data_IF_871166638070
#
_entry.id   IF_871166638070
#
_cell.length_a   1.000
_cell.length_b   1.000
_cell.length_c   1.000
_cell.angle_alpha   90.00
_cell.angle_beta   90.00
_cell.angle_gamma   90.00
#
_symmetry.space_group_name_H-M   'P 1'
#
loop_
_entity.id
_entity.type
_entity.pdbx_description
1 polymer ?
#
# COMPACT_ATOMS: atom_id res chain seq x y z
N UNK A 1 -18.71 -13.64 -28.44
CA UNK A 1 -18.18 -12.44 -27.21
C UNK A 1 -17.86 -11.28 -27.79
N UNK A 2 -18.40 -10.28 -27.52
CA UNK A 2 -18.11 -9.18 -28.22
C UNK A 2 -17.52 -8.43 -27.30
N UNK A 3 -16.45 -7.38 -27.65
CA UNK A 3 -15.80 -6.53 -26.54
C UNK A 3 -16.62 -6.00 -25.92
N UNK A 4 -17.75 -5.39 -26.24
CA UNK A 4 -18.58 -4.64 -25.38
C UNK A 4 -19.43 -5.13 -24.25
N UNK A 5 -19.03 -6.78 -24.19
CA UNK A 5 -19.85 -7.23 -23.05
C UNK A 5 -18.55 -7.96 -22.01
N UNK A 6 -17.24 -7.42 -22.17
CA UNK A 6 -16.48 -8.03 -21.52
C UNK A 6 -16.63 -6.89 -19.71
N UNK A 7 -16.17 -7.57 -19.34
CA UNK A 7 -15.63 -6.90 -17.80
C UNK A 7 -14.05 -7.02 -17.48
N UNK A 8 -13.48 -6.12 -17.35
CA UNK A 8 -11.96 -5.54 -17.21
C UNK A 8 -12.40 -5.75 -15.32
N UNK A 9 -11.53 -6.71 -14.97
CA UNK A 9 -11.12 -6.58 -13.60
C UNK A 9 -9.34 -7.04 -13.11
N UNK A 10 -8.97 -5.84 -12.68
CA UNK A 10 -7.50 -5.97 -12.41
C UNK A 10 -7.23 -6.01 -10.83
N UNK A 11 -6.44 -7.93 -10.90
CA UNK A 11 -6.03 -8.60 -10.05
C UNK A 11 -4.55 -9.02 -10.07
N UNK A 12 -4.16 -7.89 -10.36
CA UNK A 12 -2.27 -8.02 -9.63
C UNK A 12 -1.96 -6.78 -9.80
N UNK A 13 -3.11 -5.38 -8.80
CA UNK A 13 -2.45 -3.85 -8.79
C UNK A 13 -1.58 -4.19 -7.66
N UNK A 14 -0.94 -2.63 -7.47
CA UNK A 14 -0.62 -2.69 -5.95
C UNK A 14 -0.73 -1.46 -5.59
N UNK A 15 -1.05 -1.09 -4.30
CA UNK A 15 -1.24 0.76 -3.71
C UNK A 15 0.03 0.75 -2.75
N UNK A 16 0.58 2.29 -3.21
CA UNK A 16 1.40 2.69 -1.94
C UNK A 16 0.84 3.50 -0.78
N UNK A 17 1.03 3.02 -0.11
CA UNK A 17 0.01 3.51 1.18
C UNK A 17 0.88 5.05 1.45
N UNK A 18 -0.43 5.63 1.75
CA UNK A 18 -0.36 7.17 2.06
C UNK A 18 0.66 7.37 3.34
N UNK A 19 1.22 8.13 3.74
CA UNK A 19 2.19 9.16 4.64
C UNK A 19 1.46 8.74 5.80
N UNK A 20 0.69 9.29 6.56
CA UNK A 20 -0.69 8.90 7.32
C UNK A 20 -1.18 8.04 7.62
N UNK A 21 -1.42 6.92 6.86
CA UNK A 21 -1.89 6.22 7.09
C UNK A 21 -2.32 5.55 8.57
N UNK A 22 -0.58 5.03 8.58
CA UNK A 22 -0.45 4.81 10.61
C UNK A 22 -0.70 5.49 11.23
N UNK A 23 -0.61 7.01 11.18
CA UNK A 23 -0.81 8.01 12.37
C UNK A 23 -2.33 7.60 12.50
N UNK A 24 -3.27 7.46 11.59
CA UNK A 24 -4.82 7.64 11.75
C UNK A 24 -5.28 5.82 12.30
N UNK A 25 -4.71 5.48 12.03
CA UNK A 25 -5.54 3.91 12.56
C UNK A 25 -4.81 3.18 13.44
N UNK A 26 -3.48 3.74 13.83
CA UNK A 26 -3.12 3.17 15.29
C UNK A 26 -3.65 3.75 16.52
N UNK A 27 -3.60 3.02 17.63
CA UNK A 27 -3.67 3.38 19.07
C UNK A 27 -2.59 4.39 19.09
N UNK A 28 -3.46 5.39 19.99
CA UNK A 28 -2.15 6.35 20.39
C UNK A 28 -1.34 5.99 21.17
N UNK A 29 -0.67 5.14 21.76
CA UNK A 29 0.15 4.10 22.60
C UNK A 29 1.01 3.65 21.57
N UNK A 30 0.78 3.35 20.19
CA UNK A 30 1.96 2.81 19.06
C UNK A 30 2.43 3.62 18.14
N UNK A 31 1.92 5.31 18.29
CA UNK A 31 2.02 6.16 17.34
C UNK A 31 3.47 6.07 17.43
N UNK A 32 4.27 6.10 18.51
CA UNK A 32 5.85 6.73 18.19
C UNK A 32 6.42 5.52 17.98
N UNK A 33 6.10 4.32 17.80
CA UNK A 33 6.59 3.17 17.22
C UNK A 33 6.76 3.23 16.00
N UNK A 34 5.32 3.71 15.28
CA UNK A 34 4.67 3.50 13.70
C UNK A 34 5.71 3.61 12.68
N UNK A 35 5.55 2.36 11.53
CA UNK A 35 6.09 2.88 10.43
C UNK A 35 6.06 4.40 9.86
N UNK A 36 7.68 5.50 10.07
CA UNK A 36 7.43 7.13 9.50
C UNK A 36 7.86 6.57 8.28
N UNK A 37 6.88 7.76 7.12
CA UNK A 37 7.32 8.33 6.03
C UNK A 37 8.47 9.51 6.15
N UNK A 38 9.53 9.29 5.31
CA UNK A 38 10.57 10.27 5.73
C UNK A 38 11.09 11.05 4.67
N UNK A 39 11.32 12.27 4.46
CA UNK A 39 11.91 12.95 3.23
C UNK A 39 13.35 13.43 3.90
N UNK A 40 14.32 13.10 2.56
CA UNK A 40 15.72 13.52 2.69
C UNK A 40 15.96 14.95 2.54
N UNK A 41 16.94 15.34 2.17
CA UNK A 41 17.34 16.18 1.95
C UNK A 41 17.18 16.80 0.49
N UNK A 42 18.04 15.68 -0.21
CA UNK A 42 18.22 15.25 -1.94
C UNK A 42 16.28 15.34 -2.11
N UNK A 43 15.47 15.00 -1.61
CA UNK A 43 14.27 15.13 -1.91
C UNK A 43 13.55 13.86 -2.21
N UNK A 44 14.13 12.47 -2.07
CA UNK A 44 13.89 11.50 -1.65
C UNK A 44 12.91 11.17 -0.81
N UNK A 45 12.19 9.96 -0.63
CA UNK A 45 11.24 9.39 0.15
C UNK A 45 11.53 8.17 0.69
N UNK A 46 11.77 7.52 1.82
CA UNK A 46 11.39 6.54 2.32
C UNK A 46 10.78 6.05 3.72
N UNK A 47 10.56 5.11 3.93
CA UNK A 47 10.05 4.45 5.79
C UNK A 47 11.11 4.25 6.01
N UNK A 48 10.62 4.01 7.51
CA UNK A 48 11.62 3.86 8.34
C UNK A 48 10.60 3.41 9.72
N UNK A 49 11.21 2.00 10.10
CA UNK A 49 10.14 0.92 10.75
C UNK A 49 11.16 0.19 11.81
N UNK A 50 11.27 -0.21 12.74
CA UNK A 50 11.97 -0.70 13.85
C UNK A 50 13.45 -0.12 13.66
N UNK A 51 14.16 0.88 13.05
CA UNK A 51 15.41 1.24 13.16
C UNK A 51 15.49 0.95 11.91
N UNK A 52 14.94 0.07 10.48
CA UNK A 52 15.63 -0.33 9.66
C UNK A 52 14.71 1.08 8.39
N UNK A 53 15.77 0.93 7.35
CA UNK A 53 15.25 2.30 6.09
C UNK A 53 14.51 1.35 4.99
N UNK A 54 13.54 1.61 4.62
CA UNK A 54 12.88 0.53 3.73
C UNK A 54 12.89 1.89 2.07
N UNK A 55 13.84 1.80 0.93
CA UNK A 55 13.74 3.00 0.62
C UNK A 55 12.65 3.07 -0.78
N UNK A 56 11.92 2.00 -0.70
CA UNK A 56 10.88 1.41 -1.63
C UNK A 56 9.89 2.16 -1.18
N UNK A 57 9.08 2.93 -2.13
CA UNK A 57 7.62 3.67 -2.08
C UNK A 57 7.03 3.64 -2.78
N UNK A 58 7.15 2.66 -4.13
CA UNK A 58 6.18 2.57 -4.88
C UNK A 58 6.57 1.14 -5.98
N UNK A 59 7.13 0.52 -5.61
CA UNK A 59 7.86 -0.53 -6.81
C UNK A 59 8.16 0.10 -8.27
N UNK A 60 7.69 -0.41 -9.20
CA UNK A 60 7.79 0.13 -10.21
C UNK A 60 6.92 1.05 -10.70
N UNK A 61 6.41 1.80 -9.90
CA UNK A 61 5.31 2.71 -10.61
C UNK A 61 5.37 3.93 -11.75
N UNK A 62 5.62 3.17 -12.68
CA UNK A 62 6.24 4.02 -14.22
C UNK A 62 4.77 4.40 -14.69
N UNK A 63 3.77 4.41 -13.95
CA UNK A 63 2.10 4.78 -14.97
C UNK A 63 2.46 6.74 -15.28
N UNK A 64 2.29 6.91 -16.14
CA UNK A 64 2.02 7.85 -17.31
C UNK A 64 3.56 8.74 -16.95
N UNK A 65 4.52 7.98 -16.98
CA UNK A 65 5.98 8.45 -17.26
C UNK A 65 6.27 8.07 -19.20
N UNK A 66 7.76 8.59 -19.63
CA UNK A 66 7.37 8.46 -20.79
C UNK A 66 8.48 6.65 -20.81
N UNK A 67 8.52 6.04 -21.96
CA UNK A 67 8.98 4.90 -21.76
C UNK A 67 10.67 4.63 -21.85
N UNK A 68 11.03 5.94 -21.88
CA UNK A 68 12.54 5.69 -21.46
C UNK A 68 12.94 5.97 -20.14
N UNK A 69 11.63 6.32 -19.76
CA UNK A 69 12.17 5.60 -17.73
C UNK A 69 11.53 4.63 -17.20
N UNK A 70 10.95 4.07 -17.82
CA UNK A 70 10.14 3.04 -17.74
C UNK A 70 11.72 1.36 -17.21
N UNK A 71 11.47 0.99 -15.93
CA UNK A 71 12.37 0.45 -14.97
C UNK A 71 13.10 1.13 -14.19
N UNK A 72 13.17 2.38 -13.81
CA UNK A 72 13.62 3.09 -12.79
C UNK A 72 12.60 3.32 -11.83
N UNK A 73 12.86 2.26 -10.23
CA UNK A 73 11.66 2.58 -9.44
C UNK A 73 11.78 4.40 -9.14
N UNK A 74 10.17 4.74 -8.97
CA UNK A 74 10.39 5.99 -8.28
C UNK A 74 11.13 5.98 -6.87
N UNK A 75 11.62 7.15 -6.47
CA UNK A 75 12.89 7.19 -5.11
C UNK A 75 11.59 8.77 -4.34
N UNK A 76 10.46 8.85 -4.98
CA UNK A 76 9.94 9.81 -4.51
C UNK A 76 8.20 9.76 -4.48
N UNK A 77 7.89 10.24 -3.29
CA UNK A 77 5.43 10.13 -3.61
C UNK A 77 5.38 10.68 -4.72
N UNK A 78 6.38 12.26 -4.82
CA UNK A 78 6.19 13.26 -6.11
C UNK A 78 6.02 12.69 -7.40
N UNK A 79 6.88 11.29 -7.45
CA UNK A 79 7.18 11.38 -8.88
C UNK A 79 6.01 10.23 -8.86
N UNK A 80 5.08 9.64 -8.25
CA UNK A 80 4.21 8.80 -8.19
C UNK A 80 2.48 9.07 -9.04
N UNK A 81 2.61 8.65 -9.90
CA UNK A 81 0.93 9.01 -10.30
C UNK A 81 -0.09 9.00 -9.41
N UNK A 82 -1.12 9.82 -8.93
CA UNK A 82 -2.24 9.80 -8.03
C UNK A 82 -2.52 8.92 -7.12
N UNK A 83 -2.79 7.78 -8.51
CA UNK A 83 -3.75 6.56 -7.92
C UNK A 83 -3.21 5.97 -7.51
N UNK A 84 -1.83 6.01 -7.58
CA UNK A 84 -1.08 4.92 -6.67
C UNK A 84 -1.42 4.97 -5.22
N UNK A 85 -1.81 5.98 -4.83
CA UNK A 85 -1.94 6.22 -3.03
C UNK A 85 -3.34 7.04 -3.04
N UNK A 86 -4.18 7.53 -3.67
CA UNK A 86 -4.79 8.48 -3.62
C UNK A 86 -6.42 7.68 -4.60
N UNK A 87 -7.19 6.93 -3.70
CA UNK A 87 -8.52 6.22 -3.93
C UNK A 87 -9.43 7.04 -4.79
N UNK A 88 -9.27 8.01 -4.86
CA UNK A 88 -10.65 8.63 -5.76
C UNK A 88 -10.17 8.98 -6.98
N UNK A 89 -8.60 9.41 -7.18
CA UNK A 89 -7.71 9.39 -8.56
C UNK A 89 -7.48 8.15 -8.88
N UNK A 90 -7.39 6.93 -8.63
CA UNK A 90 -7.54 5.52 -8.52
C UNK A 90 -8.59 5.43 -9.41
N UNK A 91 -9.82 5.72 -9.38
CA UNK A 91 -11.18 5.54 -9.31
C UNK A 91 -11.29 6.03 -11.15
N UNK A 92 -10.89 7.54 -10.75
CA UNK A 92 -10.27 8.21 -12.35
C UNK A 92 -9.86 7.40 -13.04
N UNK A 93 -8.58 6.75 -12.76
CA UNK A 93 -7.80 6.01 -13.68
C UNK A 93 -7.98 4.41 -14.06
N UNK A 94 -9.36 4.00 -13.44
CA UNK A 94 -9.65 2.95 -13.38
C UNK A 94 -10.82 3.17 -14.56
N UNK A 95 -11.56 4.13 -14.61
CA UNK A 95 -12.66 4.76 -15.12
C UNK A 95 -12.01 4.73 -16.48
N UNK A 96 -11.05 5.62 -17.00
CA UNK A 96 -10.41 6.12 -18.11
C UNK A 96 -9.83 4.75 -19.09
N UNK A 97 -9.39 3.69 -18.14
CA UNK A 97 -9.07 2.56 -18.40
C UNK A 97 -10.20 1.23 -18.51
N UNK A 98 -11.47 1.25 -18.45
CA UNK A 98 -12.34 0.67 -18.25
C UNK A 98 -12.50 -0.70 -17.50
N UNK A 99 -11.26 -0.25 -16.46
CA UNK A 99 -11.27 -1.57 -15.44
C UNK A 99 -12.90 -0.96 -14.64
N UNK A 100 -13.50 -2.40 -14.05
CA UNK A 100 -14.60 -2.21 -13.40
C UNK A 100 -13.93 -2.33 -12.08
N UNK A 101 -13.19 -3.57 -11.78
CA UNK A 101 -12.80 -3.24 -10.47
C UNK A 101 -11.23 -3.91 -10.26
N UNK A 102 -10.70 -3.41 -8.91
CA UNK A 102 -9.40 -3.84 -8.65
C UNK A 102 -8.76 -4.72 -7.58
N UNK A 103 -8.18 -5.12 -7.55
CA UNK A 103 -7.40 -6.41 -5.83
C UNK A 103 -6.08 -5.56 -6.43
N UNK A 104 -5.40 -4.73 -4.71
CA UNK A 104 -4.27 -3.96 -4.58
C UNK A 104 -3.70 -4.76 -3.37
N UNK A 105 -2.73 -5.03 -4.14
CA UNK A 105 -1.39 -5.63 -2.87
C UNK A 105 -0.82 -4.55 -2.34
N UNK A 106 -0.14 -4.68 -1.09
CA UNK A 106 0.35 -3.84 -0.09
C UNK A 106 1.69 -3.85 -0.82
N UNK A 107 2.38 -2.80 -0.74
CA UNK A 107 3.91 -1.89 -1.37
C UNK A 107 4.73 -1.94 0.56
N UNK A 108 4.41 -1.25 1.47
CA UNK A 108 5.19 -1.33 2.48
C UNK A 108 5.16 -2.50 3.14
N UNK A 109 3.98 -3.08 3.55
CA UNK A 109 3.95 -4.36 4.32
C UNK A 109 4.62 -5.60 4.00
N UNK A 110 5.05 -5.93 2.68
CA UNK A 110 5.76 -6.49 1.95
C UNK A 110 4.94 -8.17 1.13
N UNK A 111 5.52 -8.52 0.66
CA UNK A 111 4.64 -10.08 0.82
C UNK A 111 4.37 -11.21 1.59
N UNK A 112 2.98 -10.97 1.79
CA UNK A 112 2.46 -11.60 3.42
C UNK A 112 2.38 -10.97 4.50
N UNK A 113 2.67 -9.60 4.53
CA UNK A 113 3.66 -8.96 5.76
C UNK A 113 4.54 -9.45 6.39
N UNK A 114 5.72 -9.41 5.37
CA UNK A 114 7.08 -10.08 5.65
C UNK A 114 7.86 -8.88 6.71
N UNK A 115 7.28 -7.73 7.00
CA UNK A 115 7.89 -6.13 7.54
C UNK A 115 7.40 -6.72 8.83
N UNK A 116 6.69 -6.85 8.99
CA UNK A 116 5.79 -7.30 10.23
C UNK A 116 6.34 -8.64 11.06
N UNK A 117 6.27 -9.51 9.69
CA UNK A 117 6.73 -11.23 10.34
C UNK A 117 8.21 -10.83 11.29
N UNK A 118 9.25 -9.93 10.58
CA UNK A 118 10.68 -9.75 10.89
C UNK A 118 10.51 -9.08 12.27
N UNK A 119 9.65 -8.10 12.89
CA UNK A 119 9.27 -7.79 13.84
C UNK A 119 8.87 -8.48 14.98
N UNK A 120 7.83 -9.54 14.31
CA UNK A 120 7.34 -10.30 15.83
C UNK A 120 8.81 -11.18 16.01
N UNK A 121 9.23 -11.52 14.76
CA UNK A 121 10.69 -12.39 15.53
C UNK A 121 11.46 -12.09 15.55
N UNK A 122 11.92 -10.81 15.68
CA UNK A 122 13.01 -9.86 17.01
C UNK A 122 12.32 -9.35 17.82
N UNK A 123 10.95 -10.02 18.80
CA UNK A 123 10.79 -9.87 19.81
C UNK A 123 9.23 -8.68 19.89
N UNK A 124 9.32 -8.09 18.81
CA UNK A 124 7.95 -7.27 18.62
C UNK A 124 7.07 -7.61 18.49
N UNK A 125 6.49 -8.99 18.78
CA UNK A 125 5.31 -9.48 18.53
C UNK A 125 3.52 -8.66 18.32
N UNK A 126 3.99 -7.93 19.88
CA UNK A 126 2.37 -6.96 19.99
C UNK A 126 2.26 -6.33 18.85
N UNK A 127 3.31 -5.40 18.84
CA UNK A 127 3.50 -4.16 17.58
C UNK A 127 2.86 -4.75 16.57
N UNK A 128 4.01 -5.90 15.70
CA UNK A 128 3.57 -6.26 14.48
C UNK A 128 2.17 -6.11 14.93
N UNK A 129 1.49 -7.24 14.88
CA UNK A 129 -0.10 -7.42 15.28
C UNK A 129 -1.13 -6.49 14.87
N UNK A 130 -0.35 -5.25 15.64
CA UNK A 130 -1.04 -4.47 15.99
C UNK A 130 -1.05 -3.63 14.61
N UNK A 131 -0.04 -3.24 14.14
CA UNK A 131 0.45 -2.79 12.61
C UNK A 131 -0.16 -3.63 11.67
N UNK A 132 -0.11 -4.68 11.55
CA UNK A 132 -0.84 -5.42 10.67
C UNK A 132 -2.50 -5.05 10.91
N UNK A 133 -3.39 -5.34 11.59
CA UNK A 133 -4.30 -4.85 11.92
C UNK A 133 -4.57 -3.85 11.43
N UNK A 134 -3.85 -2.62 12.08
CA UNK A 134 -4.11 -1.38 11.57
C UNK A 134 -3.61 -1.11 9.87
N UNK A 135 -3.14 -1.67 9.19
CA UNK A 135 -3.35 -1.42 7.54
C UNK A 135 -4.57 -2.52 7.09
N UNK A 136 -4.54 -3.78 8.02
CA UNK A 136 -6.15 -4.13 7.05
C UNK A 136 -7.20 -3.49 7.43
N UNK A 137 -7.61 -2.68 8.37
CA UNK A 137 -8.55 -1.73 8.86
C UNK A 137 -8.77 -0.81 7.36
N UNK A 138 -7.22 0.00 7.78
CA UNK A 138 -7.27 1.08 6.79
C UNK A 138 -7.24 0.61 5.05
N UNK A 139 -7.02 -0.61 4.47
CA UNK A 139 -6.91 -1.11 3.32
C UNK A 139 -8.53 -1.78 3.13
N UNK A 140 -9.51 -2.06 3.97
CA UNK A 140 -10.52 -2.70 4.17
C UNK A 140 -11.63 -1.26 4.10
N UNK A 141 -11.48 -0.48 5.03
CA UNK A 141 -12.38 0.86 5.40
C UNK A 141 -12.21 2.41 4.65
N UNK A 142 -10.97 2.50 4.44
CA UNK A 142 -10.36 3.22 3.54
C UNK A 142 -10.15 3.32 1.79
N UNK A 143 -9.88 2.59 1.94
CA UNK A 143 -8.90 2.14 0.53
C UNK A 143 -10.39 1.42 -0.35
N UNK A 144 -10.60 0.25 0.17
CA UNK A 144 -11.69 -0.66 -0.29
C UNK A 144 -13.40 0.35 -0.05
N UNK A 145 -13.55 0.68 0.62
CA UNK A 145 -14.20 0.82 1.31
C UNK A 145 -15.11 2.48 0.65
N UNK A 146 -14.27 3.04 0.83
CA UNK A 146 -14.80 4.96 0.14
C UNK A 146 -15.80 4.44 -1.39
N UNK A 147 -15.24 3.41 -2.00
CA UNK A 147 -15.59 3.32 -3.33
C UNK A 147 -16.46 1.57 -3.28
N UNK A 148 -17.37 1.57 -2.85
CA UNK A 148 -18.21 -0.46 -2.82
C UNK A 148 -18.61 -0.51 -4.26
N UNK A 149 -18.20 -1.78 -4.59
CA UNK A 149 -18.05 -2.62 -5.90
C UNK A 149 -17.01 -2.44 -6.75
N UNK A 150 -15.91 -1.59 -6.57
CA UNK A 150 -14.50 -1.13 -7.19
C UNK A 150 -13.40 -1.82 -6.98
N UNK A 151 -13.14 -1.85 -5.67
CA UNK A 151 -11.88 -3.06 -5.17
C UNK A 151 -12.53 -4.52 -4.56
N UNK A 152 -11.46 -5.52 -4.87
CA UNK A 152 -11.71 -6.41 -4.31
C UNK A 152 -10.60 -6.84 -2.60
N UNK A 153 -11.62 -6.80 -1.38
CA UNK A 153 -10.58 -6.07 -0.51
C UNK A 153 -9.39 -7.42 -0.20
N UNK A 154 -8.42 -7.47 0.63
CA UNK A 154 -7.27 -8.33 0.80
C UNK A 154 -7.22 -7.99 2.11
N UNK A 155 -6.96 -8.79 3.15
CA UNK A 155 -6.68 -8.91 4.34
C UNK A 155 -5.29 -9.62 4.43
N UNK A 156 -3.97 -9.51 4.75
CA UNK A 156 -3.03 -9.86 5.25
C UNK A 156 -3.12 -10.65 6.46
N UNK A 157 -3.28 -11.88 6.59
CA UNK A 157 -3.07 -12.54 7.88
C UNK A 157 -1.85 -13.17 8.31
N UNK A 158 -1.75 -13.33 9.93
CA UNK A 158 -0.71 -13.23 10.87
C UNK A 158 -0.54 -14.35 10.56
N UNK A 159 0.76 -14.82 9.67
CA UNK A 159 0.76 -16.07 9.29
C UNK A 159 2.00 -16.71 10.73
N UNK A 160 2.71 -15.67 11.49
CA UNK A 160 3.60 -16.14 12.16
C UNK A 160 3.03 -16.35 13.98
N UNK A 161 1.70 -16.37 13.53
CA UNK A 161 0.76 -16.52 14.80
C UNK A 161 -0.87 -16.61 14.37
N UNK A 162 -1.04 -17.65 13.84
CA UNK A 162 -2.04 -17.97 13.34
C UNK A 162 -3.37 -18.11 14.02
N UNK A 163 -2.80 -17.90 15.85
CA UNK A 163 -3.92 -17.89 16.51
C UNK A 163 -4.65 -16.71 16.78
N UNK A 164 -4.13 -15.75 16.41
CA UNK A 164 -4.39 -14.08 16.39
C UNK A 164 -5.26 -13.85 14.86
#
# INVERSE_FOLDING_TARGET
MRMDDMILVSVDDHVCEPPDMWERHLPAQWKDRAPRFVTKADGTNLWVFEGQQIPNVGLNAVAGRPPEEYGMEPTALSQLRPGCFDVDARIDDMNVNGVLGSLCFPTVPGFVGELFGRAAAAGSGELAITMLRAYNDWHVDDWCGKHPGRFIPLAIPPIWDPEE
#
